data_IF_763370349880
#
_entry.id   IF_763370349880
#
_cell.length_a   1.000
_cell.length_b   1.000
_cell.length_c   1.000
_cell.angle_alpha   90.00
_cell.angle_beta   90.00
_cell.angle_gamma   90.00
#
_symmetry.space_group_name_H-M   'P 1'
#
loop_
_entity.id
_entity.type
_entity.pdbx_description
1 polymer ?
#
# COMPACT_ATOMS: atom_id res chain seq x y z
N UNK A 1 21.69 -32.27 0.82
CA UNK A 1 21.06 -31.59 -0.02
C UNK A 1 20.93 -30.50 0.40
N UNK A 2 21.54 -29.14 -0.44
CA UNK A 2 22.26 -27.98 -0.40
C UNK A 2 21.28 -27.25 0.46
N UNK A 3 21.65 -26.52 1.50
CA UNK A 3 20.48 -25.80 2.18
C UNK A 3 19.57 -24.55 1.52
N UNK A 4 20.53 -23.81 0.72
CA UNK A 4 19.96 -23.25 -0.11
C UNK A 4 18.56 -23.72 -1.36
N UNK A 5 19.10 -24.30 -1.82
CA UNK A 5 18.01 -25.62 -2.66
C UNK A 5 16.76 -25.89 -1.86
N UNK A 6 16.66 -26.29 -0.26
CA UNK A 6 15.89 -26.58 0.57
C UNK A 6 15.34 -25.09 1.01
N UNK A 7 16.06 -24.46 1.13
CA UNK A 7 15.26 -23.04 1.88
C UNK A 7 14.10 -22.39 0.34
N UNK A 8 15.02 -22.39 -1.25
CA UNK A 8 14.47 -21.77 -2.00
C UNK A 8 12.82 -22.76 -2.19
N UNK A 9 12.77 -24.13 -2.26
CA UNK A 9 11.65 -24.81 -2.24
C UNK A 9 10.53 -24.85 -1.20
N UNK A 10 11.15 -24.27 -0.03
CA UNK A 10 10.61 -24.25 1.20
C UNK A 10 9.68 -22.98 1.02
N UNK A 11 9.88 -22.26 0.58
CA UNK A 11 10.00 -20.75 0.17
C UNK A 11 8.55 -20.89 -0.79
N UNK A 12 9.23 -21.46 -2.19
CA UNK A 12 7.93 -21.65 -3.00
C UNK A 12 6.70 -22.40 -2.47
N UNK A 13 6.88 -23.67 -1.43
CA UNK A 13 6.03 -24.34 -1.07
C UNK A 13 4.86 -22.99 -0.30
N UNK A 14 5.52 -22.22 0.82
CA UNK A 14 4.83 -21.80 1.66
C UNK A 14 3.97 -20.53 1.12
N UNK A 15 4.92 -20.11 0.20
CA UNK A 15 4.40 -18.64 -0.76
C UNK A 15 3.49 -19.69 -1.22
N UNK A 16 3.02 -20.79 -2.02
CA UNK A 16 1.66 -21.37 -2.43
C UNK A 16 0.33 -21.92 -1.73
N UNK A 17 1.03 -22.40 -0.60
CA UNK A 17 0.15 -23.01 0.44
C UNK A 17 -0.87 -21.39 1.17
N UNK A 18 0.11 -20.48 1.54
CA UNK A 18 -0.90 -19.66 1.74
C UNK A 18 -1.83 -18.42 0.91
N UNK A 19 -1.25 -18.42 -0.83
CA UNK A 19 -1.53 -17.79 -1.21
C UNK A 19 -3.37 -18.13 -1.50
N UNK A 20 -3.78 -19.48 -1.53
CA UNK A 20 -5.12 -19.97 -1.93
C UNK A 20 -5.70 -19.43 -0.63
N UNK A 21 -5.63 -19.51 0.97
CA UNK A 21 -6.68 -18.82 1.69
C UNK A 21 -6.77 -17.69 1.85
N UNK A 22 -5.69 -17.00 1.76
CA UNK A 22 -5.52 -15.41 1.66
C UNK A 22 -6.47 -15.03 0.68
N UNK A 23 -6.18 -15.73 -1.28
CA UNK A 23 -6.84 -15.15 -2.05
C UNK A 23 -8.26 -15.43 -1.75
N UNK A 24 -9.13 -16.54 -1.14
CA UNK A 24 -10.57 -16.66 -0.53
C UNK A 24 -10.67 -15.91 0.05
N UNK A 25 -10.10 -14.98 1.20
CA UNK A 25 -10.36 -14.07 2.00
C UNK A 25 -10.38 -12.38 1.36
N UNK A 26 -9.25 -12.29 0.03
CA UNK A 26 -9.53 -10.84 -0.62
C UNK A 26 -10.34 -10.73 -1.35
N UNK A 27 -10.87 -12.58 -2.05
CA UNK A 27 -12.04 -12.34 -2.76
C UNK A 27 -13.30 -11.94 -1.90
N UNK A 28 -13.43 -12.34 -0.71
CA UNK A 28 -14.66 -12.38 0.08
C UNK A 28 -15.03 -10.77 0.55
N UNK A 29 -14.09 -10.36 0.74
CA UNK A 29 -13.67 -9.01 1.17
C UNK A 29 -14.13 -7.88 -0.16
N UNK A 30 -13.37 -7.94 -1.01
CA UNK A 30 -14.10 -7.40 -2.02
C UNK A 30 -16.02 -7.67 -2.51
N UNK A 31 -16.29 -8.66 -2.36
CA UNK A 31 -17.38 -9.17 -2.82
C UNK A 31 -18.24 -8.29 -1.65
N UNK A 32 -18.19 -7.86 -0.93
CA UNK A 32 -18.64 -7.52 0.40
C UNK A 32 -19.47 -8.75 1.43
N UNK A 33 -18.96 -10.01 1.36
CA UNK A 33 -19.36 -10.70 2.34
C UNK A 33 -18.62 -10.48 3.51
N UNK A 34 -19.30 -11.44 4.57
CA UNK A 34 -18.85 -11.72 5.59
C UNK A 34 -17.25 -11.69 6.09
N UNK A 35 -16.70 -11.40 6.90
CA UNK A 35 -15.28 -11.50 7.36
C UNK A 35 -15.05 -11.40 8.75
N UNK A 36 -13.87 -12.26 9.04
CA UNK A 36 -13.60 -11.36 10.49
C UNK A 36 -13.33 -10.39 10.83
N UNK A 37 -12.85 -9.45 9.73
CA UNK A 37 -12.29 -8.25 9.71
C UNK A 37 -13.51 -6.86 9.69
N UNK A 38 -14.85 -7.48 9.46
CA UNK A 38 -15.98 -6.65 9.91
C UNK A 38 -15.74 -5.99 11.25
N UNK A 39 -14.94 -6.17 11.71
CA UNK A 39 -14.99 -5.18 13.00
C UNK A 39 -14.82 -3.68 12.80
N UNK A 40 -13.67 -3.60 11.57
CA UNK A 40 -13.46 -2.07 10.78
C UNK A 40 -14.39 -1.11 9.89
N UNK A 41 -15.20 -2.06 9.98
CA UNK A 41 -16.47 -1.29 9.23
C UNK A 41 -17.03 0.01 9.90
N UNK A 42 -16.90 0.23 11.45
CA UNK A 42 -17.59 1.55 11.80
C UNK A 42 -15.99 2.82 11.11
N UNK A 43 -14.83 2.39 11.05
CA UNK A 43 -13.76 3.25 10.90
C UNK A 43 -13.65 3.54 9.45
N UNK A 44 -14.12 2.70 8.49
CA UNK A 44 -14.76 2.81 6.86
C UNK A 44 -15.37 3.18 6.79
N UNK A 45 -16.79 3.37 7.34
CA UNK A 45 -18.19 4.66 7.37
C UNK A 45 -17.50 5.99 7.29
N UNK A 46 -16.79 5.96 8.63
CA UNK A 46 -16.21 7.43 9.04
C UNK A 46 -15.39 7.89 7.87
N UNK A 47 -14.29 7.03 7.14
CA UNK A 47 -13.58 7.07 6.17
C UNK A 47 -14.60 7.83 4.94
N UNK A 48 -15.39 6.92 4.36
CA UNK A 48 -16.40 7.32 3.55
C UNK A 48 -16.75 8.44 3.77
N UNK A 49 -17.71 8.58 4.82
CA UNK A 49 -18.15 10.31 5.43
C UNK A 49 -17.56 11.25 5.21
N UNK A 50 -16.44 11.39 5.70
CA UNK A 50 -15.58 12.44 6.11
C UNK A 50 -15.28 12.71 4.46
N UNK A 51 -14.92 11.64 4.11
CA UNK A 51 -14.46 11.94 2.07
C UNK A 51 -15.51 12.19 1.31
N UNK A 52 -16.52 11.96 1.40
CA UNK A 52 -17.93 12.10 0.42
C UNK A 52 -17.97 10.93 -0.15
N UNK A 53 -17.15 10.01 -0.42
CA UNK A 53 -17.68 8.78 -0.69
C UNK A 53 -18.99 8.18 -0.88
N UNK A 54 -19.50 7.75 -1.78
CA UNK A 54 -20.57 6.55 -1.45
C UNK A 54 -19.70 5.22 -1.94
N UNK A 55 -19.70 4.12 -0.94
CA UNK A 55 -19.05 3.54 -1.63
C UNK A 55 -19.77 1.93 -2.30
N UNK A 56 -21.18 2.40 -2.29
CA UNK A 56 -22.20 1.60 -3.34
C UNK A 56 -22.07 2.08 -4.78
N UNK A 57 -21.70 3.28 -5.03
CA UNK A 57 -21.93 3.97 -6.35
C UNK A 57 -20.71 2.97 -7.01
N UNK A 58 -21.62 2.21 -8.05
CA UNK A 58 -20.07 1.84 -9.26
C UNK A 58 -19.81 2.99 -10.52
N UNK A 59 -18.48 2.76 -10.74
CA UNK A 59 -18.24 3.50 -11.52
C UNK A 59 -17.78 3.09 -12.98
N UNK A 60 -18.01 3.70 -13.52
CA UNK A 60 -17.13 2.85 -15.13
C UNK A 60 -16.21 3.00 -14.94
N UNK A 61 -14.87 2.73 -16.48
CA UNK A 61 -13.65 2.53 -16.25
C UNK A 61 -13.37 3.82 -16.30
N UNK A 62 -13.83 4.95 -17.34
CA UNK A 62 -12.73 6.11 -17.09
C UNK A 62 -12.94 6.96 -15.71
N UNK A 63 -14.53 6.82 -15.15
CA UNK A 63 -14.26 7.08 -13.88
C UNK A 63 -13.13 6.67 -12.81
N UNK A 64 -13.07 5.60 -13.01
CA UNK A 64 -12.27 4.44 -11.99
C UNK A 64 -11.09 5.09 -12.24
N UNK A 65 -10.47 4.85 -13.84
CA UNK A 65 -9.28 5.40 -14.19
C UNK A 65 -9.02 6.72 -13.59
N UNK A 66 -9.86 8.06 -13.33
CA UNK A 66 -9.97 9.39 -13.32
C UNK A 66 -9.59 9.18 -11.63
N UNK A 67 -10.26 8.56 -10.93
CA UNK A 67 -9.81 8.31 -9.51
C UNK A 67 -8.50 7.88 -9.25
N UNK A 68 -8.19 6.89 -9.89
CA UNK A 68 -6.79 6.50 -9.82
C UNK A 68 -5.45 7.59 -9.94
N UNK A 69 -5.77 7.94 -11.02
CA UNK A 69 -4.58 9.16 -11.72
C UNK A 69 -5.02 10.25 -10.90
N UNK A 70 -6.12 10.68 -10.04
CA UNK A 70 -6.42 11.85 -9.19
C UNK A 70 -5.24 11.73 -7.80
N UNK A 71 -5.55 10.21 -7.58
CA UNK A 71 -5.29 9.77 -5.97
C UNK A 71 -3.16 9.66 -6.35
N UNK A 72 -2.73 9.06 -7.65
CA UNK A 72 -1.61 9.23 -7.62
C UNK A 72 -1.04 10.61 -7.76
N UNK A 73 -1.81 11.55 -8.67
CA UNK A 73 -1.16 12.62 -8.49
C UNK A 73 -1.29 13.73 -7.75
N UNK A 74 -2.21 13.16 -6.47
CA UNK A 74 -1.98 14.10 -4.71
C UNK A 74 -0.68 13.31 -4.15
N UNK A 75 -0.41 12.11 -4.26
CA UNK A 75 0.86 11.67 -3.69
C UNK A 75 2.49 12.05 -4.43
N UNK A 76 1.92 12.33 -5.51
CA UNK A 76 3.48 13.11 -6.23
C UNK A 76 3.49 14.31 -5.70
N UNK A 77 2.53 15.26 -6.09
CA UNK A 77 2.60 16.26 -5.10
C UNK A 77 3.29 16.52 -4.16
N UNK A 78 2.57 15.29 -2.81
CA UNK A 78 2.99 15.22 -1.62
C UNK A 78 4.27 14.94 -1.40
N UNK A 79 4.92 14.09 -1.90
CA UNK A 79 6.07 13.05 -1.75
C UNK A 79 7.37 14.23 -2.34
N UNK A 80 7.02 14.76 -3.44
CA UNK A 80 7.67 16.04 -4.17
C UNK A 80 8.37 17.09 -2.75
N UNK A 81 7.45 17.25 -2.22
CA UNK A 81 7.37 18.61 -1.37
C UNK A 81 7.91 18.42 0.03
N UNK A 82 7.49 17.15 0.03
CA UNK A 82 8.12 16.70 1.47
C UNK A 82 9.81 16.29 1.17
N UNK A 83 9.84 15.83 0.33
CA UNK A 83 11.28 15.62 -0.08
C UNK A 83 12.21 16.36 -0.62
N UNK A 84 11.43 17.41 -1.20
CA UNK A 84 12.43 18.86 -1.74
C UNK A 84 12.34 19.91 -0.32
N UNK A 85 11.56 19.78 0.41
CA UNK A 85 11.55 20.43 1.51
C UNK A 85 12.47 19.93 2.79
N UNK A 86 12.59 18.83 3.29
CA UNK A 86 12.77 17.56 4.47
C UNK A 86 13.99 18.20 5.33
N UNK A 87 14.76 19.37 4.79
CA UNK A 87 15.42 19.82 5.55
C UNK A 87 15.22 20.96 6.77
N UNK A 88 13.68 21.25 6.20
CA UNK A 88 13.27 22.54 6.64
C UNK A 88 12.13 21.54 8.24
N UNK A 89 11.81 20.30 7.88
CA UNK A 89 11.13 19.61 8.34
C UNK A 89 11.37 19.22 10.19
N UNK A 90 10.08 19.37 10.46
CA UNK A 90 11.21 18.03 12.05
C UNK A 90 11.29 16.85 12.00
N UNK A 91 11.72 16.57 12.99
CA UNK A 91 12.36 14.79 13.22
C UNK A 91 13.16 14.63 12.45
N UNK A 92 14.44 15.77 12.17
CA UNK A 92 15.56 15.72 11.12
C UNK A 92 17.18 15.71 12.50
N UNK A 93 17.35 15.06 13.54
CA UNK A 93 18.08 15.03 14.63
C UNK A 93 19.58 15.12 13.63
N UNK A 94 19.82 14.44 12.43
CA UNK A 94 20.60 14.44 11.76
C UNK A 94 21.48 15.11 11.11
N UNK A 95 20.40 16.44 10.52
CA UNK A 95 20.80 17.23 10.21
C UNK A 95 20.41 17.55 8.47
N UNK A 96 20.10 16.38 8.22
CA UNK A 96 20.00 16.08 6.95
C UNK A 96 19.18 16.87 6.05
N UNK A 97 20.29 17.48 4.68
CA UNK A 97 19.75 18.48 3.79
C UNK A 97 18.33 18.33 3.30
N UNK A 98 17.95 19.16 2.28
CA UNK A 98 17.15 18.58 1.20
C UNK A 98 17.39 17.82 -0.26
N UNK A 99 16.03 17.10 -0.20
CA UNK A 99 16.64 15.96 -1.76
C UNK A 99 16.95 16.94 -2.75
N UNK A 100 17.34 16.68 -3.99
CA UNK A 100 18.00 17.06 -5.00
C UNK A 100 16.43 17.12 -5.62
N UNK A 101 15.87 17.90 -6.79
CA UNK A 101 14.53 17.89 -7.12
C UNK A 101 14.52 16.55 -8.12
N UNK A 102 15.88 16.01 -9.07
CA UNK A 102 16.27 14.22 -9.45
C UNK A 102 16.02 13.86 -9.10
N UNK A 103 16.73 13.65 -8.04
CA UNK A 103 16.81 12.69 -6.59
C UNK A 103 15.19 12.15 -5.85
N UNK A 104 14.59 13.66 -5.24
CA UNK A 104 13.35 13.99 -4.95
C UNK A 104 12.21 13.04 -6.01
N UNK A 105 12.56 13.32 -7.13
CA UNK A 105 11.72 12.85 -8.49
C UNK A 105 11.51 11.11 -8.43
N UNK A 106 12.76 10.22 -8.67
CA UNK A 106 13.05 9.39 -8.85
C UNK A 106 12.53 8.59 -7.58
N UNK A 107 12.53 9.40 -6.01
CA UNK A 107 12.39 8.13 -4.74
C UNK A 107 10.37 8.43 -5.09
N UNK A 108 10.07 9.59 -5.36
CA UNK A 108 8.85 9.62 -5.01
C UNK A 108 8.21 8.64 -6.76
N UNK A 109 8.60 8.82 -7.38
CA UNK A 109 8.12 7.56 -8.43
C UNK A 109 8.17 6.01 -8.29
N UNK A 110 9.33 5.86 -7.80
CA UNK A 110 10.22 4.22 -7.35
C UNK A 110 8.82 3.86 -6.62
N UNK A 111 8.82 4.92 -5.33
CA UNK A 111 7.54 4.35 -3.81
C UNK A 111 6.61 4.69 -4.53
N UNK A 112 6.00 5.71 -5.15
CA UNK A 112 4.43 5.47 -5.65
C UNK A 112 4.08 4.15 -6.81
N UNK A 113 5.04 3.61 -7.57
CA UNK A 113 4.81 2.25 -8.59
C UNK A 113 5.55 1.59 -7.50
N UNK A 114 5.40 1.27 -6.43
CA UNK A 114 5.68 0.37 -5.53
C UNK A 114 7.41 -0.36 -6.41
N UNK A 115 7.88 -0.22 -6.45
CA UNK A 115 8.92 -0.48 -7.10
C UNK A 115 10.27 0.02 -5.95
N UNK A 116 10.31 0.51 -4.98
CA UNK A 116 11.32 0.79 -3.85
C UNK A 116 12.58 0.73 -3.92
N UNK A 117 12.77 1.31 -5.58
CA UNK A 117 14.32 1.44 -5.67
C UNK A 117 14.67 2.64 -5.46
N UNK A 118 16.11 2.82 -4.46
CA UNK A 118 16.65 3.98 -3.71
C UNK A 118 18.02 4.45 -4.42
N UNK A 119 18.97 5.20 -4.75
CA UNK A 119 20.10 5.50 -5.06
C UNK A 119 20.92 5.89 -4.36
N UNK A 120 20.38 5.76 -2.67
CA UNK A 120 20.72 6.69 -1.61
C UNK A 120 20.61 5.35 -0.71
N UNK A 121 21.62 6.13 0.77
CA UNK A 121 21.61 5.25 1.74
C UNK A 121 20.34 6.05 2.36
N UNK A 122 19.07 5.51 3.03
CA UNK A 122 17.67 6.16 3.63
C UNK A 122 18.73 7.04 5.58
N UNK A 123 19.32 6.28 5.80
CA UNK A 123 20.03 7.06 7.06
C UNK A 123 20.73 8.26 6.80
N UNK A 124 21.40 8.23 5.48
CA UNK A 124 21.92 9.95 5.46
C UNK A 124 21.33 10.88 4.13
N UNK A 125 20.15 10.32 3.61
CA UNK A 125 19.56 10.81 2.66
C UNK A 125 18.22 11.30 3.19
N UNK A 126 17.96 10.44 4.09
CA UNK A 126 15.99 11.43 4.67
C UNK A 126 16.04 11.05 6.12
N UNK A 127 15.28 12.73 6.38
CA UNK A 127 14.90 12.63 7.59
C UNK A 127 14.09 11.56 8.47
N UNK A 128 13.87 11.42 9.62
CA UNK A 128 12.73 10.52 9.84
C UNK A 128 11.34 10.88 9.16
N UNK A 129 10.87 11.97 9.84
CA UNK A 129 10.00 12.77 9.42
C UNK A 129 9.38 12.46 7.70
N UNK A 130 10.34 12.34 6.69
CA UNK A 130 10.35 11.48 4.91
C UNK A 130 10.30 10.32 5.35
N UNK A 131 10.84 9.55 5.98
CA UNK A 131 11.09 8.24 6.16
C UNK A 131 9.17 7.44 6.56
N UNK A 132 8.66 8.55 7.48
CA UNK A 132 7.38 7.93 7.94
C UNK A 132 6.41 8.23 6.84
N UNK A 133 6.59 9.71 6.38
CA UNK A 133 5.05 10.13 6.24
C UNK A 133 5.40 10.50 4.46
N UNK A 134 6.46 9.37 3.57
CA UNK A 134 6.82 9.54 2.46
C UNK A 134 7.01 8.20 2.25
N UNK A 135 8.32 7.59 2.73
CA UNK A 135 9.17 6.29 2.39
C UNK A 135 7.88 5.22 2.65
N UNK A 136 7.19 5.04 3.89
CA UNK A 136 6.16 4.13 5.01
C UNK A 136 5.10 4.13 4.20
N UNK A 137 4.85 5.43 4.19
CA UNK A 137 2.85 5.79 3.64
C UNK A 137 2.76 5.01 2.34
N UNK A 138 3.80 5.42 1.73
CA UNK A 138 3.83 5.19 0.15
C UNK A 138 3.65 3.77 0.01
N UNK A 139 4.64 3.30 0.75
CA UNK A 139 4.93 1.73 0.05
C UNK A 139 3.29 1.02 0.90
N UNK A 140 2.74 1.46 1.86
CA UNK A 140 1.56 0.90 2.11
C UNK A 140 0.54 1.40 1.30
N UNK A 141 0.18 2.52 1.01
CA UNK A 141 -0.66 3.23 0.15
C UNK A 141 -0.56 3.13 -0.96
N UNK A 142 0.75 2.51 -1.92
CA UNK A 142 0.34 2.30 -3.07
C UNK A 142 0.56 0.49 -3.41
N UNK A 143 0.44 0.30 -2.61
CA UNK A 143 0.27 -1.85 -2.35
C UNK A 143 -1.09 -1.95 -2.54
N UNK A 144 -1.94 -0.76 -1.35
CA UNK A 144 -3.39 -0.66 -1.95
C UNK A 144 -4.53 -0.02 -3.29
N UNK A 145 -3.04 0.64 -3.93
CA UNK A 145 -3.73 1.11 -4.93
C UNK A 145 -4.11 0.44 -6.19
N UNK A 146 -2.83 -0.30 -6.00
CA UNK A 146 -2.18 -1.46 -7.05
C UNK A 146 -3.59 -2.59 -6.84
N UNK A 147 -3.37 -3.24 -5.44
CA UNK A 147 -5.12 -4.28 -5.18
C UNK A 147 -6.47 -3.48 -5.46
N UNK A 148 -6.44 -2.39 -5.27
CA UNK A 148 -8.05 -1.79 -5.90
C UNK A 148 -7.96 -1.78 -7.27
N UNK A 149 -6.70 -1.37 -8.36
CA UNK A 149 -6.66 -1.40 -9.55
C UNK A 149 -7.35 -2.71 -10.23
N UNK A 150 -6.73 -3.96 -9.82
CA UNK A 150 -6.72 -5.27 -9.73
C UNK A 150 -8.37 -5.99 -9.51
N UNK A 151 -8.49 -5.35 -8.54
CA UNK A 151 -10.10 -5.91 -8.01
C UNK A 151 -10.79 -5.23 -8.98
N UNK A 152 -10.45 -3.91 -9.51
CA UNK A 152 -11.56 -3.65 -10.43
C UNK A 152 -11.20 -4.73 -11.75
N UNK A 153 -9.99 -4.32 -12.02
CA UNK A 153 -9.78 -5.46 -13.48
C UNK A 153 -10.45 -6.99 -13.46
N UNK A 154 -10.49 -7.61 -12.03
CA UNK A 154 -10.82 -8.77 -12.07
C UNK A 154 -12.67 -8.85 -12.01
N UNK A 155 -13.35 -7.81 -11.23
CA UNK A 155 -14.51 -7.61 -11.08
C UNK A 155 -14.84 -7.75 -12.62
N UNK A 156 -13.88 -6.93 -13.60
CA UNK A 156 -15.02 -6.62 -15.05
C UNK A 156 -14.48 -7.70 -15.84
N UNK A 157 -13.35 -8.85 -15.76
CA UNK A 157 -13.68 -9.93 -16.65
C UNK A 157 -14.30 -10.95 -16.13
N UNK A 158 -14.95 -10.95 -14.77
CA UNK A 158 -15.94 -11.91 -13.96
C UNK A 158 -17.30 -11.60 -14.50
N UNK A 159 -17.14 -10.28 -15.17
CA UNK A 159 -18.56 -9.88 -15.51
C UNK A 159 -19.03 -9.77 -16.90
N UNK A 160 -19.74 -10.76 -17.50
CA UNK A 160 -19.62 -10.83 -19.19
C UNK A 160 -20.63 -9.83 -19.46
N UNK A 161 -21.19 -8.75 -18.80
CA UNK A 161 -21.92 -7.75 -19.55
C UNK A 161 -21.95 -6.83 -18.33
N UNK A 162 -21.12 -5.92 -19.14
CA UNK A 162 -21.33 -4.78 -17.33
C UNK A 162 -21.11 -3.45 -17.76
N UNK A 163 -21.03 -2.16 -17.61
CA UNK A 163 -20.39 -0.68 -18.65
C UNK A 163 -19.39 -0.29 -16.90
N UNK A 164 -19.98 -1.27 -15.24
CA UNK A 164 -19.36 -0.86 -14.22
C UNK A 164 -18.39 -1.86 -13.78
N UNK A 165 -16.93 -0.89 -13.49
CA UNK A 165 -16.12 -1.76 -12.80
C UNK A 165 -15.91 -1.95 -11.21
N UNK A 166 -16.96 -1.51 -10.73
CA UNK A 166 -16.74 -1.39 -8.77
C UNK A 166 -16.14 -0.05 -8.53
N UNK A 167 -16.37 0.66 -7.40
CA UNK A 167 -15.86 1.86 -7.03
C UNK A 167 -14.09 1.83 -6.85
N UNK A 168 -13.74 2.62 -7.17
CA UNK A 168 -12.01 2.52 -6.78
C UNK A 168 -11.78 2.75 -5.19
N UNK A 169 -12.29 3.98 -4.52
CA UNK A 169 -12.44 4.64 -3.51
C UNK A 169 -12.56 3.28 -2.54
N UNK A 170 -13.31 2.50 -2.94
CA UNK A 170 -14.14 1.58 -2.02
C UNK A 170 -12.82 0.40 -1.54
N UNK A 171 -12.17 -0.41 -3.30
CA UNK A 171 -11.75 -1.03 -2.89
C UNK A 171 -10.00 -0.83 -2.29
N UNK A 172 -10.18 0.58 -2.17
CA UNK A 172 -8.84 1.16 -2.14
C UNK A 172 -8.93 1.43 -0.55
N UNK A 173 -9.78 1.36 0.12
CA UNK A 173 -10.57 1.50 1.49
C UNK A 173 -10.59 0.60 2.79
N UNK A 174 -10.65 -0.50 1.57
CA UNK A 174 -10.88 -2.21 1.90
C UNK A 174 -9.29 -3.04 2.17
N UNK A 175 -8.84 -2.35 0.94
CA UNK A 175 -7.52 -3.09 0.99
C UNK A 175 -6.73 -2.27 1.94
N UNK A 176 -6.97 -0.96 2.27
CA UNK A 176 -5.95 -0.70 3.44
C UNK A 176 -6.37 -1.39 4.95
N UNK A 177 -7.57 -1.35 5.08
CA UNK A 177 -8.55 -1.55 6.33
C UNK A 177 -8.31 -3.05 6.31
N UNK A 178 -8.59 -3.88 5.68
CA UNK A 178 -9.15 -5.42 6.03
C UNK A 178 -8.02 -6.13 5.48
N UNK A 179 -7.09 -5.81 4.62
CA UNK A 179 -6.45 -6.37 3.58
C UNK A 179 -4.42 -6.47 4.37
N UNK A 180 -3.93 -5.30 4.42
CA UNK A 180 -3.19 -4.36 4.41
C UNK A 180 -2.52 -4.30 6.04
N UNK A 181 -3.62 -4.03 6.69
CA UNK A 181 -3.45 -3.20 7.75
C UNK A 181 -3.34 -4.32 8.94
N UNK A 182 -4.29 -5.55 8.81
CA UNK A 182 -4.44 -6.93 9.72
C UNK A 182 -2.72 -7.73 9.43
N UNK A 183 -2.66 -8.10 8.12
CA UNK A 183 -1.37 -8.34 7.62
C UNK A 183 -0.04 -7.90 8.40
N UNK A 184 -0.05 -6.64 8.18
CA UNK A 184 0.95 -5.88 8.49
C UNK A 184 1.22 -5.37 10.16
N UNK A 185 0.25 -5.37 10.78
CA UNK A 185 0.59 -6.00 12.06
C UNK A 185 0.74 -7.31 12.58
N UNK A 186 0.68 -8.15 12.12
CA UNK A 186 0.48 -9.87 12.34
C UNK A 186 2.10 -9.89 11.82
N UNK A 187 2.71 -9.15 10.58
CA UNK A 187 3.83 -9.19 10.40
C UNK A 187 5.20 -8.51 11.31
N UNK A 188 4.31 -7.25 11.96
CA UNK A 188 5.51 -6.14 12.90
C UNK A 188 4.93 -6.59 13.86
N UNK A 189 4.17 -7.82 14.49
CA UNK A 189 4.60 -8.37 15.91
C UNK A 189 5.44 -9.36 15.89
N UNK A 190 5.38 -9.96 14.68
CA UNK A 190 7.03 -11.30 14.25
C UNK A 190 7.98 -10.48 14.51
N UNK A 191 8.34 -9.36 13.74
CA UNK A 191 9.44 -8.66 13.52
C UNK A 191 9.83 -8.07 15.10
N UNK A 192 9.00 -7.33 15.71
CA UNK A 192 8.99 -6.73 16.79
C UNK A 192 10.18 -7.85 17.71
N UNK A 193 9.80 -9.43 17.67
CA UNK A 193 10.02 -10.80 18.48
C UNK A 193 11.70 -10.83 18.17
N UNK A 194 12.39 -9.89 16.69
CA UNK A 194 13.37 -10.19 16.61
C UNK A 194 14.81 -9.35 16.56
N UNK A 195 14.18 -8.27 16.78
CA UNK A 195 14.28 -7.13 16.96
C UNK A 195 16.18 -6.90 18.22
N UNK A 196 16.10 -7.47 19.28
CA UNK A 196 16.90 -7.97 20.09
C UNK A 196 17.62 -8.95 20.17
N UNK A 197 17.40 -9.67 18.65
CA UNK A 197 18.61 -10.60 18.72
C UNK A 197 19.34 -10.46 17.40
N UNK A 198 19.78 -9.09 17.14
CA UNK A 198 20.70 -8.94 15.99
C UNK A 198 21.51 -8.02 16.72
N UNK A 199 21.46 -7.93 18.02
CA UNK A 199 22.77 -7.06 19.06
C UNK A 199 23.31 -7.98 19.85
N UNK A 200 23.36 -9.01 20.19
CA UNK A 200 24.01 -10.39 20.78
C UNK A 200 25.01 -11.55 20.20
#
# INVERSE_FOLDING_TARGET
MNTEILGVVLQIFLLVAISYPLGKYIAKVYKGEKTWSDFMKPVERLIFKVAGINPNEEMNWKQFLKALLILNAFWFVWGMVLLVSQGWLPLNPDGNGPQTPDQAFNTCISFMVNCNLQHYSGESGLTYFTQLFVIMLFQFITAATGMAAMAGIMKSISRKTTNTIGNFWNFLVLSCTRILLPLSLIVGFILITQIGRAHV
#
